data_IF_373071519812
#
_entry.id   IF_373071519812
#
_cell.length_a   1.000
_cell.length_b   1.000
_cell.length_c   1.000
_cell.angle_alpha   90.00
_cell.angle_beta   90.00
_cell.angle_gamma   90.00
#
_symmetry.space_group_name_H-M   'P 1'
#
loop_
_entity.id
_entity.type
_entity.pdbx_description
1 polymer ?
#
# COMPACT_ATOMS: atom_id res chain seq x y z
N UNK A 1 -6.99 61.03 17.70
CA UNK A 1 -7.13 60.25 16.40
C UNK A 1 -5.38 59.12 16.70
N UNK A 2 -5.27 58.32 17.16
CA UNK A 2 -4.76 57.27 15.84
C UNK A 2 -3.38 57.54 15.81
N UNK A 3 -2.06 57.36 15.55
CA UNK A 3 -1.42 55.52 15.82
C UNK A 3 -0.63 55.54 16.63
N UNK A 4 -0.13 54.65 17.14
CA UNK A 4 0.68 53.53 17.64
C UNK A 4 1.57 52.94 16.24
N UNK A 5 2.78 52.98 16.28
CA UNK A 5 3.28 52.23 15.34
C UNK A 5 4.64 51.79 15.74
N UNK A 6 5.03 51.28 17.18
CA UNK A 6 5.93 50.11 17.64
C UNK A 6 6.69 48.99 16.58
N UNK A 7 7.21 48.76 16.11
CA UNK A 7 7.99 47.65 15.05
C UNK A 7 8.79 46.76 16.42
N UNK A 8 7.71 45.91 16.74
CA UNK A 8 8.65 44.83 18.04
C UNK A 8 9.51 44.05 16.77
N UNK A 9 10.23 43.52 17.89
CA UNK A 9 11.50 42.76 17.13
C UNK A 9 11.35 41.69 17.03
N UNK A 10 11.90 40.57 15.87
CA UNK A 10 12.68 39.29 16.07
C UNK A 10 11.88 37.95 16.95
N UNK A 11 10.95 37.06 16.27
CA UNK A 11 10.21 35.81 16.59
C UNK A 11 11.24 34.91 16.28
N UNK A 12 12.32 34.60 16.81
CA UNK A 12 13.24 33.15 16.32
C UNK A 12 12.40 32.29 16.64
N UNK A 13 12.94 31.42 15.77
CA UNK A 13 12.00 29.86 15.75
C UNK A 13 13.31 29.72 16.65
N UNK A 14 12.43 29.11 17.98
CA UNK A 14 12.67 27.64 18.79
C UNK A 14 12.41 26.26 18.22
N UNK A 15 12.74 25.82 17.13
CA UNK A 15 12.94 24.22 17.10
C UNK A 15 13.46 23.23 18.31
N UNK A 16 12.83 22.52 18.89
CA UNK A 16 13.30 21.66 20.05
C UNK A 16 13.94 20.78 19.67
N UNK A 17 15.41 20.72 20.20
CA UNK A 17 15.90 19.83 20.12
C UNK A 17 15.70 19.26 21.13
N UNK A 18 15.19 18.18 21.45
CA UNK A 18 14.83 17.04 22.25
C UNK A 18 16.53 16.95 22.64
N UNK A 19 16.63 16.49 24.45
CA UNK A 19 18.05 16.26 24.91
C UNK A 19 18.49 14.50 24.33
N UNK A 20 19.26 14.23 23.59
CA UNK A 20 19.44 12.85 23.83
C UNK A 20 20.23 12.65 25.21
N UNK A 21 18.67 11.84 25.69
CA UNK A 21 19.02 10.76 26.58
C UNK A 21 19.73 9.58 27.06
N UNK A 22 21.49 9.87 27.32
CA UNK A 22 21.91 8.60 27.46
C UNK A 22 21.89 7.94 28.59
N UNK A 23 21.75 6.89 28.46
CA UNK A 23 21.72 5.61 29.22
C UNK A 23 22.89 5.11 29.93
N UNK A 24 23.22 5.41 31.11
CA UNK A 24 24.08 4.62 31.47
C UNK A 24 24.03 3.71 32.43
N UNK A 25 25.29 2.47 32.40
CA UNK A 25 25.13 0.99 33.13
C UNK A 25 25.32 1.34 34.91
N UNK A 26 24.58 1.23 36.01
CA UNK A 26 24.57 1.96 36.90
C UNK A 26 24.90 0.11 38.09
N UNK A 27 25.75 0.13 38.79
CA UNK A 27 26.15 -0.90 39.75
C UNK A 27 25.96 -0.64 40.65
N UNK A 28 24.75 -1.20 42.06
CA UNK A 28 24.37 -1.09 42.91
C UNK A 28 25.43 -1.91 44.40
N UNK A 29 25.40 -1.17 45.62
CA UNK A 29 25.69 -1.79 46.43
C UNK A 29 25.84 -3.53 46.59
N UNK A 30 24.55 -3.86 46.21
CA UNK A 30 24.07 -5.20 45.95
C UNK A 30 24.44 -6.02 44.79
N UNK A 31 25.38 -5.19 44.42
CA UNK A 31 25.51 -6.22 43.07
C UNK A 31 25.33 -5.72 41.53
N UNK A 32 23.56 -5.76 41.88
CA UNK A 32 22.79 -5.45 40.64
C UNK A 32 23.37 -4.33 39.79
N UNK A 33 23.24 -4.35 38.39
CA UNK A 33 23.65 -3.62 36.95
C UNK A 33 22.05 -2.87 36.58
N UNK A 34 22.07 -1.73 36.45
CA UNK A 34 20.92 -0.95 36.66
C UNK A 34 21.30 0.01 35.52
N UNK A 35 20.33 -0.08 34.28
CA UNK A 35 20.26 1.22 33.40
C UNK A 35 19.29 2.74 33.79
N UNK A 36 20.08 3.74 33.82
CA UNK A 36 19.44 4.77 34.22
C UNK A 36 20.08 5.85 33.55
N UNK A 37 19.38 7.06 33.42
CA UNK A 37 19.77 8.16 32.63
C UNK A 37 21.23 9.20 33.87
N UNK A 38 21.57 8.79 34.98
CA UNK A 38 22.47 8.77 35.59
C UNK A 38 22.81 8.18 37.05
N UNK A 39 23.74 7.60 37.35
CA UNK A 39 23.97 6.77 38.74
C UNK A 39 23.65 7.26 40.03
N UNK A 40 23.23 7.11 40.40
CA UNK A 40 22.40 7.66 42.01
C UNK A 40 23.97 7.79 42.64
N UNK A 41 24.22 8.30 43.74
CA UNK A 41 24.99 8.98 44.66
C UNK A 41 25.94 7.48 45.75
N UNK A 42 24.68 6.53 45.25
CA UNK A 42 25.17 5.24 46.33
C UNK A 42 25.67 4.19 45.16
N UNK A 43 25.41 4.36 43.70
CA UNK A 43 25.97 3.54 42.39
C UNK A 43 27.37 3.80 42.02
N UNK A 44 27.94 2.90 41.60
CA UNK A 44 29.34 3.23 40.92
C UNK A 44 29.06 2.81 39.50
N UNK A 45 29.30 3.71 38.49
CA UNK A 45 29.21 3.65 37.13
C UNK A 45 29.77 2.86 36.75
N UNK A 46 29.29 1.77 35.69
CA UNK A 46 30.21 0.70 35.29
C UNK A 46 30.54 1.25 33.46
N UNK A 47 32.01 1.55 33.26
CA UNK A 47 32.41 1.28 31.97
C UNK A 47 32.40 -0.21 31.16
N UNK A 48 31.80 0.10 29.84
CA UNK A 48 31.84 -0.88 29.13
C UNK A 48 32.82 -2.09 28.32
N UNK A 49 33.66 -0.76 28.31
CA UNK A 49 34.65 -1.43 28.02
C UNK A 49 35.67 -2.41 28.80
N UNK A 50 35.27 -2.54 30.25
CA UNK A 50 35.91 -3.50 31.24
C UNK A 50 35.23 -4.94 30.63
N UNK A 51 34.41 -5.01 29.49
CA UNK A 51 34.11 -6.11 29.41
C UNK A 51 34.11 -7.00 28.22
N UNK A 52 35.58 -6.36 27.75
CA UNK A 52 35.71 -6.91 26.29
C UNK A 52 35.67 -5.57 25.38
N UNK A 53 35.69 -6.47 24.02
CA UNK A 53 35.37 -5.60 22.55
C UNK A 53 33.66 -5.93 22.69
N UNK A 54 33.41 -4.37 21.91
CA UNK A 54 31.72 -4.76 22.08
C UNK A 54 31.79 -5.73 20.72
N UNK A 55 30.74 -6.76 20.89
CA UNK A 55 30.42 -7.68 19.96
C UNK A 55 29.82 -7.16 18.54
N UNK A 56 30.03 -7.78 17.71
CA UNK A 56 29.23 -7.23 16.02
C UNK A 56 28.47 -6.56 16.62
N UNK A 57 27.29 -5.80 16.21
CA UNK A 57 26.60 -5.24 15.44
C UNK A 57 25.32 -6.38 15.03
N UNK A 58 24.68 -6.62 16.18
CA UNK A 58 23.46 -8.03 15.87
C UNK A 58 23.12 -7.41 14.40
N UNK A 59 22.53 -8.60 13.74
CA UNK A 59 22.02 -8.76 12.46
C UNK A 59 20.95 -7.35 13.15
N UNK A 60 20.97 -7.14 11.73
CA UNK A 60 19.56 -6.06 11.57
C UNK A 60 18.38 -7.36 11.43
N UNK A 61 17.27 -6.43 12.70
CA UNK A 61 15.88 -7.81 12.29
C UNK A 61 15.33 -7.77 10.84
N UNK A 62 14.51 -8.35 11.09
CA UNK A 62 13.47 -8.15 9.79
C UNK A 62 12.57 -6.94 9.32
N UNK A 63 12.20 -6.83 8.61
CA UNK A 63 11.50 -4.86 8.24
C UNK A 63 10.18 -5.46 8.69
N UNK A 64 10.23 -4.44 9.54
CA UNK A 64 8.56 -4.27 10.36
C UNK A 64 7.70 -4.57 9.33
N UNK A 65 6.29 -4.50 9.90
CA UNK A 65 4.84 -3.87 9.13
C UNK A 65 5.38 -2.49 8.69
N UNK A 66 4.83 -2.36 7.39
CA UNK A 66 4.97 -1.15 6.46
C UNK A 66 6.42 -0.40 5.94
N UNK A 67 6.86 -1.81 5.52
CA UNK A 67 7.86 -1.73 4.35
C UNK A 67 6.58 -1.05 3.13
N UNK A 68 7.41 -0.37 2.13
CA UNK A 68 6.35 0.74 1.18
C UNK A 68 7.50 0.27 0.09
N UNK A 69 6.65 -0.01 -1.34
CA UNK A 69 7.07 -0.15 -2.40
C UNK A 69 7.62 1.26 -3.20
N UNK A 70 8.56 1.77 -3.81
CA UNK A 70 8.81 2.96 -4.86
C UNK A 70 8.90 2.50 -5.99
N UNK A 71 8.89 3.23 -7.27
CA UNK A 71 9.13 2.93 -8.20
C UNK A 71 10.55 3.42 -8.48
N UNK A 72 11.64 3.50 -9.86
CA UNK A 72 13.09 4.12 -9.20
C UNK A 72 12.84 5.23 -9.93
N UNK A 73 12.16 5.90 -9.65
CA UNK A 73 12.06 8.01 -9.20
C UNK A 73 11.91 7.92 -7.99
N UNK A 74 11.89 6.59 -7.42
CA UNK A 74 10.99 7.10 -5.62
C UNK A 74 9.81 7.18 -5.61
N UNK A 75 9.33 7.39 -6.66
CA UNK A 75 7.77 7.91 -6.45
C UNK A 75 7.24 6.48 -5.56
N UNK A 76 6.04 6.85 -5.11
CA UNK A 76 5.26 5.81 -3.97
C UNK A 76 4.38 5.05 -4.72
N UNK A 77 4.46 3.35 -4.78
CA UNK A 77 3.89 2.39 -5.48
C UNK A 77 2.94 1.77 -4.24
N UNK A 78 2.84 1.53 -3.24
CA UNK A 78 1.96 1.24 -2.52
C UNK A 78 2.73 0.51 -0.90
N UNK A 79 2.10 0.36 -0.25
CA UNK A 79 2.55 -0.05 1.49
C UNK A 79 2.28 -1.54 1.17
N UNK A 80 3.53 -2.66 0.98
CA UNK A 80 3.37 -3.46 1.01
C UNK A 80 2.37 -4.64 1.69
N UNK A 81 1.62 -5.26 1.54
CA UNK A 81 0.51 -6.37 2.51
C UNK A 81 0.97 -7.52 2.92
N UNK A 82 1.41 -8.62 1.56
CA UNK A 82 2.49 -9.62 1.86
C UNK A 82 3.17 -9.67 2.75
N UNK A 83 4.29 -10.22 4.23
CA UNK A 83 5.13 -10.44 4.67
C UNK A 83 6.28 -10.86 3.69
N UNK A 84 7.18 -10.21 3.77
CA UNK A 84 8.48 -10.55 2.59
C UNK A 84 9.30 -12.17 2.65
N UNK A 85 8.25 -13.02 3.84
CA UNK A 85 8.99 -14.13 4.32
C UNK A 85 8.64 -15.37 3.52
N UNK A 86 9.60 -16.61 2.30
CA UNK A 86 9.48 -17.49 2.26
C UNK A 86 8.78 -17.96 1.09
N UNK A 87 8.93 -16.90 -0.10
CA UNK A 87 8.60 -17.43 -1.37
C UNK A 87 9.40 -16.37 -2.22
N UNK A 88 10.30 -16.71 -3.29
CA UNK A 88 10.64 -15.43 -4.07
C UNK A 88 9.44 -15.92 -5.24
N UNK A 89 8.30 -15.15 -5.01
CA UNK A 89 7.30 -14.57 -6.37
C UNK A 89 7.68 -13.19 -6.16
N UNK A 90 7.25 -13.25 -7.89
CA UNK A 90 8.14 -12.49 -8.48
C UNK A 90 6.81 -11.32 -8.39
N UNK A 91 5.58 -11.82 -7.73
CA UNK A 91 4.42 -10.62 -7.62
C UNK A 91 4.22 -10.72 -5.91
N UNK A 92 4.08 -9.55 -5.56
CA UNK A 92 3.75 -8.83 -4.24
C UNK A 92 1.99 -8.34 -4.20
N UNK A 93 1.63 -8.17 -3.32
CA UNK A 93 0.40 -7.28 -3.44
C UNK A 93 1.21 -5.90 -2.19
N UNK A 94 0.29 -5.02 -2.81
CA UNK A 94 0.77 -3.76 -2.03
C UNK A 94 -1.09 -3.23 -2.43
N UNK A 95 -1.24 -2.40 -0.72
CA UNK A 95 -2.15 -1.34 -0.92
C UNK A 95 -1.84 0.14 -1.38
N UNK A 96 -2.48 0.90 -2.15
CA UNK A 96 -2.84 1.98 -2.59
C UNK A 96 -4.43 2.73 -2.16
N UNK A 97 -3.98 3.70 -2.35
CA UNK A 97 -4.85 4.65 -1.76
C UNK A 97 -4.99 5.59 -3.55
N UNK A 98 -6.45 5.25 -3.96
CA UNK A 98 -7.00 5.44 -5.07
C UNK A 98 -7.88 6.74 -4.64
N UNK A 99 -7.74 7.72 -5.28
CA UNK A 99 -9.09 8.70 -4.77
C UNK A 99 -9.16 8.75 -3.14
N UNK A 100 -10.43 8.47 -2.75
CA UNK A 100 -10.71 8.07 -1.23
C UNK A 100 -11.04 6.78 -1.27
N UNK A 101 -10.71 5.53 -1.77
CA UNK A 101 -10.34 4.07 -2.15
C UNK A 101 -8.99 3.33 -1.66
N UNK A 102 -9.51 2.44 -0.63
CA UNK A 102 -8.12 2.21 -0.26
C UNK A 102 -8.14 0.59 -0.74
N UNK A 103 -7.44 0.28 -2.15
CA UNK A 103 -7.31 -0.56 -3.26
C UNK A 103 -6.38 -1.95 -3.04
N UNK A 104 -6.35 -2.79 -2.64
CA UNK A 104 -4.86 -3.92 -3.18
C UNK A 104 -4.75 -4.23 -4.80
N UNK A 105 -3.63 -3.84 -4.83
CA UNK A 105 -2.88 -4.40 -6.44
C UNK A 105 -2.09 -5.48 -5.84
N UNK A 106 -1.80 -6.61 -7.33
CA UNK A 106 -1.05 -7.16 -7.40
C UNK A 106 0.15 -6.81 -8.35
N UNK A 107 1.48 -6.84 -7.60
CA UNK A 107 2.47 -6.31 -8.47
C UNK A 107 3.49 -6.92 -8.70
N UNK A 108 4.47 -6.66 -9.70
CA UNK A 108 5.66 -7.53 -9.94
C UNK A 108 6.68 -6.65 -10.33
N UNK A 109 7.82 -6.80 -9.07
CA UNK A 109 9.06 -5.71 -8.96
C UNK A 109 9.76 -5.37 -10.36
N UNK A 110 9.59 -6.08 -11.48
CA UNK A 110 10.79 -5.89 -12.44
C UNK A 110 9.10 -5.23 -13.83
N UNK A 111 8.02 -5.93 -13.34
CA UNK A 111 7.17 -4.84 -14.34
C UNK A 111 6.08 -4.49 -14.28
N UNK A 112 5.71 -3.98 -13.32
CA UNK A 112 4.78 -3.66 -12.28
C UNK A 112 3.75 -3.91 -12.21
N UNK A 113 2.22 -3.20 -12.46
CA UNK A 113 0.78 -3.57 -12.22
C UNK A 113 0.83 -4.93 -13.11
N UNK A 114 0.33 -6.48 -12.17
CA UNK A 114 0.03 -7.79 -13.12
C UNK A 114 -1.70 -7.70 -13.82
N UNK A 115 -1.83 -8.17 -15.10
CA UNK A 115 -2.82 -8.46 -15.05
C UNK A 115 -3.32 -9.79 -14.59
N UNK A 116 -5.03 -9.96 -13.92
CA UNK A 116 -5.46 -10.82 -13.64
C UNK A 116 -5.19 -11.74 -14.63
N UNK A 117 -4.73 -13.39 -13.81
CA UNK A 117 -4.65 -14.36 -14.45
C UNK A 117 -5.71 -15.18 -14.97
N UNK A 118 -7.06 -14.61 -14.66
CA UNK A 118 -8.11 -15.43 -14.53
C UNK A 118 -8.93 -14.54 -15.04
N UNK A 119 -10.27 -15.54 -15.99
CA UNK A 119 -11.41 -14.28 -16.99
C UNK A 119 -11.82 -13.90 -15.43
N UNK A 120 -12.27 -12.56 -15.53
CA UNK A 120 -13.34 -11.64 -15.40
C UNK A 120 -13.92 -10.65 -16.08
N UNK A 121 -15.22 -10.44 -15.18
CA UNK A 121 -16.35 -10.00 -16.06
C UNK A 121 -16.68 -8.45 -15.48
N UNK A 122 -17.03 -7.15 -16.25
CA UNK A 122 -17.67 -6.39 -15.56
C UNK A 122 -19.35 -5.73 -15.66
N UNK A 123 -20.09 -5.91 -15.20
CA UNK A 123 -21.52 -5.77 -15.41
C UNK A 123 -21.47 -4.50 -15.58
N UNK A 124 -22.78 -3.81 -16.53
CA UNK A 124 -23.10 -2.48 -16.40
C UNK A 124 -24.08 -2.53 -16.60
N UNK A 125 -25.14 -1.16 -15.68
CA UNK A 125 -26.58 -1.17 -15.79
C UNK A 125 -26.90 -0.71 -17.38
N UNK A 126 -26.74 -0.12 -18.24
CA UNK A 126 -26.99 0.25 -19.61
C UNK A 126 -26.25 -0.68 -20.72
N UNK A 127 -27.59 -0.65 -21.86
CA UNK A 127 -26.70 -1.77 -22.96
C UNK A 127 -25.59 -0.78 -23.05
N UNK A 128 -24.63 -1.99 -24.47
CA UNK A 128 -23.30 -1.67 -25.03
C UNK A 128 -21.87 -1.08 -23.97
N UNK A 129 -22.12 -2.02 -22.28
CA UNK A 129 -21.05 -1.78 -21.04
C UNK A 129 -20.93 -0.44 -20.76
N UNK A 130 -22.00 0.60 -21.24
CA UNK A 130 -21.94 1.87 -20.66
C UNK A 130 -22.87 2.26 -19.34
N UNK A 131 -22.45 3.23 -18.50
CA UNK A 131 -22.82 3.53 -17.01
C UNK A 131 -22.44 3.38 -15.93
N UNK A 132 -23.05 3.37 -15.05
CA UNK A 132 -22.05 2.63 -13.78
C UNK A 132 -21.79 0.92 -13.93
N UNK A 133 -20.76 0.73 -13.54
CA UNK A 133 -20.13 -0.66 -13.57
C UNK A 133 -19.76 -1.49 -12.50
N UNK A 134 -20.25 -2.39 -11.96
CA UNK A 134 -20.33 -3.15 -11.18
C UNK A 134 -19.50 -4.51 -11.33
N UNK A 135 -19.07 -5.07 -10.20
CA UNK A 135 -18.07 -6.02 -10.10
C UNK A 135 -18.46 -7.36 -9.29
N UNK A 136 -18.39 -8.42 -9.41
CA UNK A 136 -18.85 -9.75 -8.72
C UNK A 136 -17.41 -9.54 -7.79
N UNK A 137 -17.55 -10.53 -6.38
CA UNK A 137 -17.04 -10.42 -5.47
C UNK A 137 -15.65 -11.29 -5.96
N UNK A 138 -14.89 -11.26 -6.04
CA UNK A 138 -13.24 -12.32 -5.93
C UNK A 138 -13.25 -13.18 -5.01
N UNK A 139 -14.27 -14.44 -4.50
CA UNK A 139 -14.17 -15.46 -3.93
C UNK A 139 -13.12 -16.03 -3.44
N UNK A 140 -11.74 -15.51 -2.66
CA UNK A 140 -10.99 -16.54 -2.02
C UNK A 140 -10.81 -16.46 -1.11
N UNK A 141 -10.14 -17.71 -0.49
CA UNK A 141 -10.20 -17.71 0.93
C UNK A 141 -9.25 -17.02 1.41
N UNK A 142 -8.26 -16.33 0.90
CA UNK A 142 -7.36 -15.30 1.66
C UNK A 142 -7.04 -13.71 1.01
N UNK A 143 -8.44 -13.30 0.54
CA UNK A 143 -8.83 -12.52 0.78
C UNK A 143 -8.50 -11.04 1.80
N UNK A 144 -7.58 -10.07 1.38
CA UNK A 144 -7.73 -9.32 2.30
C UNK A 144 -9.11 -8.19 2.53
N UNK A 145 -9.07 -7.77 3.74
CA UNK A 145 -9.99 -7.18 3.86
C UNK A 145 -10.42 -5.67 3.04
N UNK A 146 -9.74 -5.77 1.77
CA UNK A 146 -9.25 -4.61 0.91
C UNK A 146 -10.23 -4.99 -0.09
N UNK A 147 -10.39 -3.92 -0.69
CA UNK A 147 -10.79 -4.05 -2.61
C UNK A 147 -9.72 -4.81 -3.23
N UNK A 148 -9.70 -5.79 -3.86
CA UNK A 148 -8.65 -6.40 -4.62
C UNK A 148 -8.86 -5.39 -6.38
N UNK A 149 -8.22 -5.66 -6.98
CA UNK A 149 -7.91 -4.70 -8.48
C UNK A 149 -7.75 -5.85 -9.17
N UNK A 150 -8.86 -5.77 -10.13
CA UNK A 150 -8.69 -6.85 -11.59
C UNK A 150 -8.57 -5.93 -12.94
N UNK A 151 -7.39 -6.18 -12.97
CA UNK A 151 -6.25 -5.61 -14.05
C UNK A 151 -6.50 -6.13 -15.89
N UNK A 152 -6.89 -5.17 -16.53
CA UNK A 152 -6.96 -6.00 -18.04
C UNK A 152 -6.11 -4.47 -18.89
N UNK A 153 -5.18 -4.75 -19.68
CA UNK A 153 -4.62 -3.71 -20.63
C UNK A 153 -4.50 -2.79 -19.58
N UNK A 154 -3.83 -2.52 -18.76
CA UNK A 154 -3.33 -1.34 -18.07
C UNK A 154 -4.79 -0.87 -17.32
N UNK A 155 -5.81 -0.62 -17.39
CA UNK A 155 -6.62 -0.38 -16.52
C UNK A 155 -7.22 -1.46 -15.54
N UNK A 156 -7.28 -0.81 -14.06
CA UNK A 156 -7.92 -1.37 -12.98
C UNK A 156 -9.32 -1.02 -12.60
N UNK A 157 -10.06 -2.21 -12.57
CA UNK A 157 -11.23 -2.62 -12.23
C UNK A 157 -11.36 -2.82 -10.87
N UNK A 158 -11.96 -2.19 -9.55
CA UNK A 158 -12.02 -2.60 -8.43
C UNK A 158 -13.42 -1.81 -7.90
N UNK A 159 -13.71 -2.65 -6.92
CA UNK A 159 -15.12 -2.55 -6.20
C UNK A 159 -14.82 -1.21 -5.11
N UNK A 160 -16.32 -0.32 -4.71
CA UNK A 160 -15.98 0.60 -3.94
C UNK A 160 -17.02 0.31 -2.72
N UNK A 161 -17.77 0.01 -3.03
CA UNK A 161 -18.83 -0.45 -2.50
C UNK A 161 -19.62 -1.57 -1.60
N UNK A 162 -20.60 -2.26 -0.88
CA UNK A 162 -20.84 -2.83 -0.38
C UNK A 162 -21.66 -3.98 -1.95
N UNK A 163 -21.65 -5.73 -1.31
CA UNK A 163 -22.49 -6.36 -1.97
C UNK A 163 -23.89 -5.99 -1.72
N UNK A 164 -24.41 -5.57 -3.05
CA UNK A 164 -26.03 -5.89 -3.12
C UNK A 164 -26.96 -6.33 -4.57
N UNK A 165 -28.07 -6.49 -4.59
CA UNK A 165 -28.25 -6.65 -5.98
C UNK A 165 -28.92 -5.84 -6.64
N UNK A 166 -27.98 -5.63 -8.08
CA UNK A 166 -28.05 -4.17 -8.92
C UNK A 166 -29.03 -5.21 -9.96
N UNK A 167 -29.88 -3.88 -10.94
CA UNK A 167 -30.14 -4.37 -12.14
C UNK A 167 -28.53 -4.01 -13.01
N UNK A 168 -28.60 -5.11 -14.26
CA UNK A 168 -27.44 -5.05 -14.74
C UNK A 168 -28.04 -5.47 -16.13
N UNK A 169 -27.63 -4.59 -16.90
CA UNK A 169 -27.94 -4.93 -18.59
C UNK A 169 -26.84 -5.11 -19.49
N UNK A 170 -25.80 -5.30 -19.48
CA UNK A 170 -24.99 -5.68 -20.04
C UNK A 170 -23.29 -6.02 -19.24
N UNK A 171 -22.82 -7.37 -19.96
CA UNK A 171 -21.52 -7.94 -19.39
C UNK A 171 -20.42 -7.10 -20.13
N UNK A 172 -19.48 -6.86 -19.97
CA UNK A 172 -17.92 -6.87 -20.59
C UNK A 172 -17.23 -8.15 -20.18
N UNK A 173 -16.38 -8.80 -21.27
CA UNK A 173 -15.63 -9.61 -20.51
C UNK A 173 -14.28 -9.37 -22.22
N UNK A 174 -12.99 -10.20 -21.85
CA UNK A 174 -12.10 -9.90 -22.30
C UNK A 174 -11.65 -11.35 -22.99
N UNK A 175 -11.82 -11.46 -24.65
CA UNK A 175 -12.24 -12.51 -25.56
C UNK A 175 -11.27 -12.23 -26.95
N UNK A 176 -11.29 -13.37 -27.63
CA UNK A 176 -10.60 -12.76 -28.84
C UNK A 176 -12.48 -12.63 -30.13
N UNK A 177 -11.91 -11.95 -31.19
CA UNK A 177 -13.28 -11.80 -31.96
C UNK A 177 -13.98 -13.08 -32.26
N UNK A 178 -13.59 -14.01 -32.84
CA UNK A 178 -13.93 -15.39 -32.93
C UNK A 178 -14.83 -15.70 -31.91
N UNK A 179 -14.49 -15.54 -30.28
CA UNK A 179 -15.04 -15.97 -29.20
C UNK A 179 -16.16 -14.48 -28.58
N UNK A 180 -16.12 -13.76 -29.66
CA UNK A 180 -16.91 -12.81 -28.57
C UNK A 180 -18.44 -12.89 -29.45
N UNK A 181 -19.90 -13.50 -28.40
CA UNK A 181 -21.01 -13.64 -28.76
C UNK A 181 -22.28 -11.94 -29.34
N UNK A 182 -21.02 -10.88 -28.55
CA UNK A 182 -21.65 -9.37 -28.85
C UNK A 182 -21.29 -8.43 -29.58
N UNK A 183 -20.96 -7.38 -28.86
CA UNK A 183 -20.37 -6.60 -30.04
C UNK A 183 -18.75 -6.30 -29.29
N UNK A 184 -17.67 -6.69 -30.31
CA UNK A 184 -16.47 -6.39 -30.39
C UNK A 184 -15.90 -5.48 -30.15
N UNK A 185 -14.78 -5.10 -29.62
CA UNK A 185 -14.16 -3.57 -29.74
C UNK A 185 -12.60 -3.90 -29.02
N UNK A 186 -12.04 -3.89 -30.30
CA UNK A 186 -10.40 -4.23 -30.57
C UNK A 186 -9.59 -3.53 -29.25
N UNK A 187 -8.54 -4.35 -28.97
CA UNK A 187 -7.75 -5.83 -29.26
C UNK A 187 -8.86 -6.57 -28.91
N UNK A 188 -9.64 -6.64 -27.43
CA UNK A 188 -10.24 -7.76 -27.14
C UNK A 188 -11.26 -7.71 -26.52
N UNK A 189 -12.02 -6.14 -25.89
CA UNK A 189 -13.05 -6.30 -25.45
C UNK A 189 -14.71 -6.44 -26.05
N UNK A 190 -15.29 -7.52 -25.38
CA UNK A 190 -16.80 -8.20 -25.92
C UNK A 190 -18.04 -7.41 -24.76
N UNK A 191 -18.44 -7.19 -25.91
CA UNK A 191 -19.48 -6.67 -24.49
C UNK A 191 -20.89 -7.70 -25.23
N UNK A 192 -21.58 -7.92 -24.37
CA UNK A 192 -23.03 -9.12 -24.57
C UNK A 192 -24.13 -8.82 -23.81
N UNK A 193 -25.25 -8.45 -24.20
CA UNK A 193 -26.66 -7.82 -23.49
C UNK A 193 -26.58 -9.31 -22.36
N UNK A 194 -26.81 -9.08 -21.32
CA UNK A 194 -27.01 -10.09 -20.22
C UNK A 194 -28.24 -9.06 -19.27
N UNK A 195 -29.27 -9.32 -19.37
CA UNK A 195 -29.89 -8.11 -18.33
C UNK A 195 -29.91 -9.46 -17.31
N UNK A 196 -30.16 -8.74 -16.18
CA UNK A 196 -29.93 -9.55 -14.56
C UNK A 196 -30.07 -8.87 -13.58
N UNK A 197 -30.08 -9.17 -12.42
CA UNK A 197 -29.64 -8.74 -11.05
C UNK A 197 -28.78 -9.32 -10.24
N UNK A 198 -27.48 -9.81 -10.42
CA UNK A 198 -26.59 -10.18 -9.69
C UNK A 198 -26.30 -9.83 -8.48
N UNK A 199 -26.04 -10.48 -7.11
CA UNK A 199 -25.13 -9.66 -6.47
C UNK A 199 -23.71 -9.46 -6.86
N UNK A 200 -23.63 -7.82 -6.46
CA UNK A 200 -22.33 -7.05 -7.42
C UNK A 200 -22.14 -6.06 -6.42
N UNK A 201 -21.00 -5.53 -6.41
CA UNK A 201 -20.50 -4.02 -5.88
C UNK A 201 -20.25 -2.96 -6.61
N UNK A 202 -20.93 -1.80 -6.33
CA UNK A 202 -20.56 -0.67 -7.38
C UNK A 202 -19.05 -0.32 -7.73
N UNK A 203 -18.33 -0.37 -8.67
CA UNK A 203 -16.94 -0.66 -8.97
C UNK A 203 -16.27 0.45 -9.70
N UNK A 204 -14.89 0.94 -9.78
CA UNK A 204 -14.20 2.00 -10.60
C UNK A 204 -13.86 1.47 -11.32
N UNK A 205 -13.34 2.11 -12.71
CA UNK A 205 -12.20 1.59 -13.47
C UNK A 205 -11.59 3.13 -13.48
N UNK A 206 -9.89 2.55 -13.67
CA UNK A 206 -8.79 3.77 -13.33
C UNK A 206 -7.52 2.95 -14.42
N UNK A 207 -7.12 4.34 -15.12
CA UNK A 207 -5.96 3.77 -16.24
C UNK A 207 -4.54 3.99 -15.11
N UNK A 208 -4.14 2.90 -14.93
CA UNK A 208 -2.59 3.13 -13.73
C UNK A 208 -1.37 4.18 -14.69
N UNK A 209 -1.80 3.86 -16.19
CA UNK A 209 -0.72 5.31 -16.76
C UNK A 209 -0.70 6.18 -15.77
N UNK A 210 -2.10 6.31 -15.37
CA UNK A 210 -2.25 8.04 -14.55
C UNK A 210 -1.18 8.17 -12.99
N UNK A 211 -0.40 6.91 -12.50
CA UNK A 211 0.13 7.13 -11.55
C UNK A 211 1.45 7.49 -11.94
N UNK A 212 1.78 7.44 -13.21
CA UNK A 212 3.11 8.21 -13.85
C UNK A 212 4.18 6.87 -12.83
N UNK A 213 3.54 5.85 -12.69
CA UNK A 213 5.12 4.54 -12.25
C UNK A 213 5.90 4.44 -13.46
N UNK A 214 7.56 4.18 -12.91
CA UNK A 214 8.55 3.40 -13.69
C UNK A 214 9.07 2.64 -12.92
N UNK A 215 8.83 0.81 -13.54
CA UNK A 215 9.67 0.12 -13.10
C UNK A 215 10.81 -0.04 -13.52
N UNK A 216 11.69 -0.73 -12.28
CA UNK A 216 11.73 -1.51 -11.58
C UNK A 216 11.21 -1.12 -10.31
N UNK A 217 10.72 -1.79 -9.31
CA UNK A 217 10.30 -1.13 -7.87
C UNK A 217 11.03 -2.13 -7.15
N UNK A 218 11.23 -1.28 -5.82
CA UNK A 218 11.80 -1.22 -4.89
C UNK A 218 11.75 -0.64 -3.96
N UNK A 219 12.02 -1.59 -2.30
CA UNK A 219 11.35 -0.98 -0.87
C UNK A 219 12.48 -0.16 -0.66
N UNK A 220 12.20 0.87 0.10
CA UNK A 220 12.94 1.38 0.40
C UNK A 220 13.47 1.00 2.09
N UNK A 221 15.00 0.55 1.49
CA UNK A 221 15.42 -0.20 3.30
C UNK A 221 15.65 1.37 4.17
N UNK A 222 14.91 1.52 5.33
CA UNK A 222 15.08 2.67 6.73
C UNK A 222 16.51 2.27 6.90
#
# INVERSE_FOLDING_TARGET
MKRLGASLAALLLVLGFAPARAAVLCKARTGALLVRDACKRSEASVDLVQFGPAGAPGTRGAAGFGAVLNDTNNAFVGSLLDDPLVVPTVATRVLRTVEEDVVSFTVDAATGFLDASFPFVVYYEHPGCTGRLFLAPLISTNQPMFPQALIHDGIAFYPVDALELHPTVSVLTFTTMGSCSGTFTAPDQCCVPAPGTPLVAEGKALALGSFGLVPPFHTDAP
#
